data_IF_356282317303
#
_entry.id   IF_356282317303
#
_cell.length_a   1.000
_cell.length_b   1.000
_cell.length_c   1.000
_cell.angle_alpha   90.00
_cell.angle_beta   90.00
_cell.angle_gamma   90.00
#
_symmetry.space_group_name_H-M   'P 1'
#
loop_
_entity.id
_entity.type
_entity.pdbx_description
1 polymer ?
#
# COMPACT_ATOMS: atom_id res chain seq x y z
N UNK A 1 65.47 -13.52 -37.38
CA UNK A 1 64.47 -14.73 -36.95
C UNK A 1 63.11 -14.25 -35.81
N UNK A 2 62.48 -13.31 -36.31
CA UNK A 2 61.58 -12.79 -35.46
C UNK A 2 59.95 -13.61 -35.15
N UNK A 3 59.95 -14.44 -34.12
CA UNK A 3 58.87 -15.02 -33.71
C UNK A 3 57.97 -13.88 -33.39
N UNK A 4 56.44 -13.96 -33.88
CA UNK A 4 55.44 -13.40 -33.65
C UNK A 4 54.56 -14.15 -32.88
N UNK A 5 53.95 -14.17 -31.71
CA UNK A 5 53.69 -14.33 -30.58
C UNK A 5 52.32 -13.80 -30.91
N UNK A 6 51.31 -14.71 -31.54
CA UNK A 6 49.97 -14.72 -31.66
C UNK A 6 48.84 -14.46 -30.60
N UNK A 7 48.70 -13.25 -29.73
CA UNK A 7 47.68 -13.69 -28.70
C UNK A 7 46.20 -13.56 -29.05
N UNK A 8 45.55 -15.13 -28.62
CA UNK A 8 44.26 -15.55 -29.46
C UNK A 8 43.00 -15.06 -28.08
N UNK A 9 42.87 -13.79 -28.00
CA UNK A 9 41.73 -13.17 -27.22
C UNK A 9 40.31 -14.32 -27.40
N UNK A 10 40.40 -15.25 -26.17
CA UNK A 10 38.87 -15.91 -25.68
C UNK A 10 38.11 -14.86 -25.70
N UNK A 11 36.89 -14.41 -26.41
CA UNK A 11 35.98 -14.06 -26.10
C UNK A 11 34.94 -14.82 -25.14
N UNK A 12 34.82 -14.94 -23.92
CA UNK A 12 33.51 -15.31 -23.05
C UNK A 12 32.21 -15.27 -23.74
N UNK A 13 31.66 -15.75 -23.10
CA UNK A 13 30.31 -15.59 -24.15
C UNK A 13 29.76 -14.74 -22.65
N UNK A 14 29.25 -13.67 -22.86
CA UNK A 14 28.46 -12.89 -21.56
C UNK A 14 27.05 -13.88 -21.38
N UNK A 15 27.15 -14.44 -20.51
CA UNK A 15 26.06 -15.30 -19.63
C UNK A 15 24.83 -14.59 -19.62
N UNK A 16 23.39 -14.15 -20.55
CA UNK A 16 22.30 -13.16 -20.10
C UNK A 16 21.46 -13.87 -19.42
N UNK A 17 21.91 -13.93 -18.08
CA UNK A 17 20.90 -14.14 -16.91
C UNK A 17 19.83 -13.38 -16.95
N UNK A 18 18.96 -14.01 -18.04
CA UNK A 18 17.75 -13.74 -17.90
C UNK A 18 17.11 -13.80 -16.25
N UNK A 19 17.00 -12.91 -15.83
CA UNK A 19 16.23 -12.20 -14.60
C UNK A 19 14.73 -12.69 -14.17
N UNK A 20 14.37 -13.82 -14.38
CA UNK A 20 12.67 -13.99 -14.05
C UNK A 20 12.71 -13.20 -12.61
N UNK A 21 11.58 -12.13 -12.19
CA UNK A 21 11.84 -11.74 -11.33
C UNK A 21 11.54 -12.18 -9.88
N UNK A 22 12.34 -11.84 -9.04
CA UNK A 22 11.97 -12.84 -7.52
C UNK A 22 10.24 -12.71 -6.96
N UNK A 23 10.09 -13.50 -6.71
CA UNK A 23 8.40 -14.07 -6.01
C UNK A 23 8.50 -14.45 -4.74
N UNK A 24 8.56 -13.74 -3.65
CA UNK A 24 8.16 -14.18 -2.43
C UNK A 24 6.69 -15.29 -2.23
N UNK A 25 7.21 -16.29 -1.05
CA UNK A 25 6.30 -17.35 -0.78
C UNK A 25 5.76 -16.57 0.37
N UNK A 26 4.40 -16.61 0.24
CA UNK A 26 3.39 -16.01 1.41
C UNK A 26 2.99 -17.11 2.36
N UNK A 27 3.03 -17.50 3.39
CA UNK A 27 2.29 -17.77 4.21
C UNK A 27 1.09 -17.56 5.46
N UNK A 28 0.18 -17.39 5.16
CA UNK A 28 -0.91 -17.11 6.12
C UNK A 28 -0.80 -17.54 7.85
N UNK A 29 -0.43 -16.66 8.60
CA UNK A 29 -0.50 -17.33 9.74
C UNK A 29 -1.60 -16.62 11.00
N UNK A 30 -1.82 -17.00 11.45
CA UNK A 30 -3.03 -15.91 12.91
C UNK A 30 -2.68 -16.67 14.25
N UNK A 31 -2.90 -15.08 14.89
CA UNK A 31 -2.53 -14.94 16.09
C UNK A 31 -4.22 -14.90 16.58
N UNK A 32 -4.70 -15.35 17.64
CA UNK A 32 -6.25 -15.33 18.24
C UNK A 32 -5.94 -14.60 19.75
N UNK A 33 -6.66 -13.43 19.70
CA UNK A 33 -6.43 -12.80 21.19
C UNK A 33 -7.39 -13.38 21.42
N UNK A 34 -7.71 -13.72 22.94
CA UNK A 34 -8.73 -14.32 23.72
C UNK A 34 -8.97 -13.14 24.75
N UNK A 35 -10.22 -12.48 25.08
CA UNK A 35 -10.07 -11.82 26.00
C UNK A 35 -10.88 -12.26 27.34
N UNK A 36 -10.91 -11.50 28.50
CA UNK A 36 -11.01 -11.87 29.79
C UNK A 36 -11.72 -10.95 30.32
N UNK A 37 -11.95 -10.81 31.82
CA UNK A 37 -13.32 -10.55 32.89
C UNK A 37 -14.22 -9.89 32.29
N UNK A 38 -14.50 -8.24 32.57
CA UNK A 38 -16.04 -8.16 32.59
C UNK A 38 -16.34 -7.75 31.14
N UNK A 39 -15.34 -7.22 30.07
CA UNK A 39 -15.62 -7.15 28.72
C UNK A 39 -16.10 -8.19 27.96
N UNK A 40 -15.53 -9.21 28.43
CA UNK A 40 -15.71 -10.93 27.90
C UNK A 40 -17.03 -11.16 28.18
N UNK A 41 -17.67 -11.27 29.52
CA UNK A 41 -18.94 -11.36 30.25
C UNK A 41 -19.96 -10.65 29.36
N UNK A 42 -19.75 -9.13 29.30
CA UNK A 42 -20.94 -8.44 28.62
C UNK A 42 -20.70 -8.01 27.26
N UNK A 43 -19.61 -8.58 26.64
CA UNK A 43 -19.81 -9.07 25.07
C UNK A 43 -19.18 -10.30 24.72
N UNK A 44 -20.07 -11.24 24.61
CA UNK A 44 -19.40 -12.66 24.44
C UNK A 44 -18.99 -12.77 22.85
N UNK A 45 -19.82 -12.04 22.27
CA UNK A 45 -19.27 -12.79 20.79
C UNK A 45 -18.30 -11.46 20.21
N UNK A 46 -17.49 -10.47 20.84
CA UNK A 46 -16.06 -9.85 20.63
C UNK A 46 -15.34 -10.95 21.94
N UNK A 47 -15.36 -11.64 22.64
CA UNK A 47 -14.60 -12.64 23.39
C UNK A 47 -12.94 -12.79 22.72
N UNK A 48 -13.10 -12.80 21.29
CA UNK A 48 -11.77 -13.34 20.76
C UNK A 48 -12.07 -12.42 19.54
N UNK A 49 -10.54 -11.80 18.75
CA UNK A 49 -10.57 -11.52 17.63
C UNK A 49 -9.01 -12.50 17.27
N UNK A 50 -9.38 -11.98 15.68
CA UNK A 50 -8.25 -13.19 15.28
C UNK A 50 -7.36 -12.01 14.12
N UNK A 51 -6.28 -11.99 14.25
CA UNK A 51 -4.41 -11.24 13.71
C UNK A 51 -4.41 -11.95 12.68
N UNK A 52 -4.77 -11.97 11.20
CA UNK A 52 -4.23 -12.32 10.11
C UNK A 52 -2.99 -11.95 9.55
N UNK A 53 -1.84 -12.80 9.12
CA UNK A 53 -0.60 -11.97 8.91
C UNK A 53 -0.09 -12.65 7.78
N UNK A 54 0.62 -12.12 6.87
CA UNK A 54 1.69 -12.77 5.94
C UNK A 54 2.62 -12.82 6.29
N UNK A 55 3.13 -14.43 6.30
CA UNK A 55 4.64 -14.75 6.81
C UNK A 55 5.45 -14.88 5.60
N UNK A 56 6.68 -14.42 5.38
CA UNK A 56 7.00 -13.73 3.90
C UNK A 56 8.60 -15.44 4.08
N UNK A 57 8.43 -16.16 3.29
CA UNK A 57 9.56 -16.76 2.78
C UNK A 57 10.22 -16.58 1.33
N UNK A 58 10.99 -17.77 1.54
CA UNK A 58 11.51 -17.91 0.19
C UNK A 58 12.50 -16.91 -0.38
N UNK A 59 12.81 -16.06 -0.13
CA UNK A 59 13.70 -15.18 -0.21
C UNK A 59 15.38 -15.51 -0.25
N UNK A 60 16.12 -15.48 -1.20
CA UNK A 60 17.48 -15.63 -0.19
C UNK A 60 18.08 -15.07 0.10
N UNK A 61 18.24 -13.90 0.39
CA UNK A 61 18.89 -13.07 1.31
C UNK A 61 18.47 -12.91 2.87
N UNK A 62 18.98 -13.03 3.83
CA UNK A 62 18.30 -13.24 4.46
C UNK A 62 18.13 -11.73 4.82
N UNK A 63 19.40 -10.46 4.68
CA UNK A 63 18.51 -9.44 5.14
C UNK A 63 17.66 -8.55 4.62
N UNK A 64 17.51 -9.12 3.31
CA UNK A 64 15.88 -8.46 2.17
C UNK A 64 15.11 -9.27 3.03
N UNK A 65 15.24 -10.91 3.35
CA UNK A 65 14.05 -10.76 4.36
C UNK A 65 13.04 -10.75 5.58
N UNK A 66 14.71 -10.46 5.75
CA UNK A 66 14.08 -10.11 7.39
C UNK A 66 13.57 -8.48 7.33
N UNK A 67 14.20 -7.33 6.45
CA UNK A 67 13.60 -6.15 6.12
C UNK A 67 12.12 -6.29 5.72
N UNK A 68 11.46 -7.70 4.74
CA UNK A 68 10.47 -7.04 4.47
C UNK A 68 9.59 -8.16 5.42
N UNK A 69 9.97 -8.85 6.42
CA UNK A 69 9.22 -9.39 7.33
C UNK A 69 9.14 -8.43 8.53
N UNK A 70 9.50 -7.60 8.81
CA UNK A 70 9.54 -6.21 9.98
C UNK A 70 8.86 -5.32 9.37
N UNK A 71 8.69 -5.02 8.17
CA UNK A 71 7.94 -4.14 7.46
C UNK A 71 6.62 -4.90 7.51
N UNK A 72 5.89 -6.08 7.29
CA UNK A 72 4.56 -6.67 7.26
C UNK A 72 4.33 -7.19 8.70
N UNK A 73 5.13 -6.88 9.82
CA UNK A 73 4.72 -7.63 10.95
C UNK A 73 3.92 -6.66 11.63
N UNK A 74 2.80 -7.63 12.06
CA UNK A 74 1.49 -6.72 13.36
C UNK A 74 1.53 -5.45 13.58
N UNK A 75 3.10 -5.61 14.55
CA UNK A 75 3.39 -4.35 15.18
C UNK A 75 3.46 -3.09 14.30
N UNK A 76 3.97 -3.23 13.60
CA UNK A 76 4.59 -2.04 12.24
C UNK A 76 3.25 -1.62 11.65
N UNK A 77 2.42 -2.25 11.00
CA UNK A 77 1.52 -2.06 10.09
C UNK A 77 0.79 -0.77 10.11
N UNK A 78 -0.07 -0.94 11.58
CA UNK A 78 -0.43 0.26 12.21
C UNK A 78 0.01 0.58 13.79
N UNK A 79 0.99 0.44 13.43
CA UNK A 79 1.85 1.06 14.77
C UNK A 79 1.27 0.55 16.32
N UNK A 80 0.42 -0.40 15.96
CA UNK A 80 -0.21 -0.75 17.56
C UNK A 80 0.61 -2.76 17.58
N UNK A 81 1.17 -2.64 19.27
CA UNK A 81 1.47 -3.85 19.47
C UNK A 81 -0.01 -4.77 20.02
N UNK A 82 0.80 -6.16 19.74
CA UNK A 82 -0.01 -7.56 20.12
C UNK A 82 -0.66 -7.28 21.43
N UNK A 83 0.02 -6.51 22.53
CA UNK A 83 -0.35 -6.04 24.11
C UNK A 83 -1.34 -5.31 23.63
N UNK A 84 -1.16 -4.00 23.26
CA UNK A 84 -2.28 -2.67 22.68
C UNK A 84 -3.64 -3.20 22.28
N UNK A 85 -3.64 -4.40 21.64
CA UNK A 85 -4.72 -4.85 20.59
C UNK A 85 -5.27 -6.28 21.66
N UNK A 86 -4.58 -6.44 22.53
CA UNK A 86 -5.32 -7.28 23.61
C UNK A 86 -5.76 -6.43 25.08
N UNK A 87 -5.30 -5.21 25.62
CA UNK A 87 -5.53 -4.59 25.84
C UNK A 87 -6.83 -3.52 25.83
N UNK A 88 -6.80 -2.96 24.88
CA UNK A 88 -7.50 -1.80 24.27
C UNK A 88 -9.24 -2.02 23.63
N UNK A 89 -9.35 -4.09 23.80
CA UNK A 89 -10.54 -4.21 23.40
C UNK A 89 -11.02 -3.83 22.10
N UNK A 90 -10.42 -2.95 21.44
CA UNK A 90 -11.24 -2.41 20.22
C UNK A 90 -11.23 -3.48 19.01
N UNK A 91 -10.10 -4.18 18.81
CA UNK A 91 -10.01 -5.02 17.66
C UNK A 91 -11.01 -6.07 17.38
N UNK A 92 -11.27 -6.15 16.21
CA UNK A 92 -12.43 -7.84 16.35
C UNK A 92 -11.37 -8.32 15.19
N UNK A 93 -11.34 -7.68 13.96
CA UNK A 93 -10.36 -8.44 13.14
C UNK A 93 -8.91 -7.67 12.06
N UNK A 94 -8.23 -8.70 12.37
CA UNK A 94 -6.90 -8.06 10.81
C UNK A 94 -6.75 -8.79 10.15
N UNK A 95 -7.09 -8.52 9.18
CA UNK A 95 -6.56 -9.14 7.73
C UNK A 95 -5.71 -8.38 6.99
N UNK A 96 -5.50 -9.35 5.64
CA UNK A 96 -4.19 -9.01 4.37
C UNK A 96 -4.85 -9.14 2.87
N UNK A 97 -4.59 -8.66 2.12
CA UNK A 97 -4.87 -8.94 0.63
C UNK A 97 -3.39 -9.14 0.18
N UNK A 98 -3.03 -9.93 -0.79
CA UNK A 98 -1.27 -9.54 -1.83
C UNK A 98 -2.13 -9.39 -2.80
N UNK A 99 -1.86 -7.99 -3.55
CA UNK A 99 -2.16 -7.20 -4.65
C UNK A 99 -1.54 -7.52 -5.75
N UNK A 100 -0.16 -8.00 -5.57
CA UNK A 100 0.98 -8.22 -6.30
C UNK A 100 1.99 -9.01 -5.66
N UNK A 101 2.78 -9.88 -6.07
CA UNK A 101 4.13 -10.86 -6.04
C UNK A 101 4.41 -11.27 -6.89
N UNK A 102 5.01 -10.56 -7.59
CA UNK A 102 5.60 -10.91 -9.31
C UNK A 102 7.05 -9.44 -9.17
N UNK A 103 8.02 -9.85 -10.12
CA UNK A 103 8.89 -8.92 -10.60
C UNK A 103 9.58 -8.21 -9.97
N UNK A 104 9.68 -9.07 -8.31
CA UNK A 104 10.56 -8.34 -7.31
C UNK A 104 9.86 -7.08 -6.85
N UNK A 105 8.17 -7.46 -6.90
CA UNK A 105 7.79 -6.05 -6.14
C UNK A 105 6.28 -7.44 -5.13
N UNK A 106 6.42 -7.08 -4.04
CA UNK A 106 5.49 -7.26 -3.36
C UNK A 106 4.64 -6.31 -2.74
N UNK A 107 3.56 -6.31 -3.13
CA UNK A 107 2.33 -5.39 -2.36
C UNK A 107 0.87 -5.91 -1.50
N UNK A 108 0.77 -5.59 -0.30
CA UNK A 108 0.06 -5.75 0.06
C UNK A 108 -1.32 -4.85 0.73
N UNK A 109 -1.96 -4.88 0.92
CA UNK A 109 -2.84 -4.34 1.81
C UNK A 109 -3.26 -5.12 3.01
N UNK A 110 -3.16 -4.53 4.02
CA UNK A 110 -3.85 -4.52 5.64
C UNK A 110 -5.27 -4.17 5.52
N UNK A 111 -5.95 -4.81 6.54
CA UNK A 111 -7.40 -4.43 6.81
C UNK A 111 -7.08 -4.68 8.15
N UNK A 112 -7.48 -3.40 9.31
CA UNK A 112 -8.44 -3.59 10.79
C UNK A 112 -9.23 -3.28 10.91
N UNK A 113 -10.07 -3.63 11.42
CA UNK A 113 -11.75 -3.73 12.17
C UNK A 113 -11.95 -3.89 13.52
N UNK A 114 -12.64 -2.98 13.42
CA UNK A 114 -12.99 -3.32 15.07
C UNK A 114 -14.77 -2.35 15.61
N UNK A 115 -14.68 -2.22 17.23
CA UNK A 115 -15.98 -1.01 17.39
C UNK A 115 -15.27 -0.64 18.95
N UNK A 116 -15.10 0.63 19.24
CA UNK A 116 -15.38 1.36 20.08
C UNK A 116 -16.67 1.69 20.36
N UNK A 117 -16.61 3.31 20.22
CA UNK A 117 -18.04 4.14 20.42
C UNK A 117 -18.70 3.26 18.86
N UNK A 118 -18.21 3.34 17.66
CA UNK A 118 -18.77 3.09 16.57
C UNK A 118 -17.87 2.05 15.75
N UNK A 119 -18.44 1.26 14.50
CA UNK A 119 -17.85 0.44 13.77
C UNK A 119 -16.56 1.17 13.51
N UNK A 120 -15.51 0.70 12.85
CA UNK A 120 -14.31 1.38 12.75
C UNK A 120 -13.46 0.50 11.89
N UNK A 121 -13.16 1.23 10.64
CA UNK A 121 -11.81 -0.16 9.36
C UNK A 121 -11.31 1.13 8.97
N UNK A 122 -10.02 0.42 9.10
CA UNK A 122 -8.75 1.34 8.81
C UNK A 122 -7.86 -0.04 7.53
N UNK A 123 -7.19 0.86 6.55
CA UNK A 123 -6.54 -0.06 5.61
C UNK A 123 -5.54 0.50 5.76
N UNK A 124 -3.72 -0.27 5.50
CA UNK A 124 -2.68 0.47 4.85
C UNK A 124 -2.37 -0.85 3.95
N UNK A 125 -1.89 -0.22 2.86
CA UNK A 125 -1.36 -0.32 1.70
C UNK A 125 0.69 -0.89 1.72
N UNK A 126 1.11 -1.19 1.62
CA UNK A 126 2.57 -1.57 1.76
C UNK A 126 2.99 -2.11 0.32
N UNK A 127 3.69 -1.53 -0.53
CA UNK A 127 4.41 -1.82 -1.59
C UNK A 127 5.95 -1.81 -0.88
N UNK A 128 6.38 -3.24 -1.32
CA UNK A 128 8.08 -3.55 -1.21
C UNK A 128 8.94 -4.05 -2.21
N UNK A 129 10.18 -3.39 -2.81
CA UNK A 129 11.21 -4.11 -3.54
C UNK A 129 12.03 -5.39 -2.51
N UNK A 130 11.62 -6.14 -3.21
CA UNK A 130 12.14 -7.78 -2.87
C UNK A 130 13.45 -7.81 -3.12
N UNK A 131 14.10 -7.06 -3.98
CA UNK A 131 15.51 -6.70 -4.70
C UNK A 131 16.25 -6.11 -2.85
N UNK A 132 15.78 -5.20 -2.69
CA UNK A 132 16.39 -4.21 -1.85
C UNK A 132 15.78 -4.68 -0.12
N UNK A 133 14.56 -5.11 0.18
CA UNK A 133 13.97 -5.45 1.37
C UNK A 133 13.27 -4.17 2.11
N UNK A 134 13.28 -2.96 1.05
CA UNK A 134 12.67 -1.17 1.49
C UNK A 134 11.33 -1.22 1.18
N UNK A 135 10.36 -0.54 1.53
CA UNK A 135 9.38 0.36 1.12
C UNK A 135 9.27 0.99 -0.08
N UNK A 136 8.57 0.83 -1.25
CA UNK A 136 8.43 1.29 -2.09
C UNK A 136 8.02 3.06 -2.01
N UNK A 137 8.58 3.80 -2.27
CA UNK A 137 8.42 5.68 -2.74
C UNK A 137 8.21 5.88 -4.32
N UNK A 138 7.29 6.92 -3.98
CA UNK A 138 7.37 7.45 -5.71
C UNK A 138 8.70 7.88 -6.30
N UNK A 139 9.11 8.19 -5.50
CA UNK A 139 10.52 8.73 -6.07
C UNK A 139 11.75 6.68 -6.61
N UNK A 140 11.08 6.53 -5.79
CA UNK A 140 12.34 5.00 -6.43
C UNK A 140 11.50 4.51 -8.16
N UNK A 141 10.39 5.03 -7.97
CA UNK A 141 9.39 4.22 -9.17
C UNK A 141 9.30 5.43 -10.61
N UNK A 142 9.28 6.67 -10.60
CA UNK A 142 9.27 8.14 -11.12
C UNK A 142 10.43 8.83 -11.20
N UNK A 143 10.18 9.44 -12.37
CA UNK A 143 11.16 10.50 -12.52
C UNK A 143 10.89 11.75 -11.63
N UNK A 144 11.98 12.36 -11.08
CA UNK A 144 11.58 13.48 -10.00
C UNK A 144 11.25 14.47 -10.83
N UNK A 145 11.29 14.81 -11.40
CA UNK A 145 10.91 16.22 -12.62
C UNK A 145 9.78 16.23 -12.83
N UNK A 146 9.28 14.82 -12.82
CA UNK A 146 7.93 14.47 -13.01
C UNK A 146 6.68 14.29 -12.43
N UNK A 147 7.26 14.53 -10.84
CA UNK A 147 6.35 14.13 -9.86
C UNK A 147 5.73 15.09 -9.60
N UNK A 148 5.94 16.24 -9.80
CA UNK A 148 4.56 17.56 -9.67
C UNK A 148 3.70 17.65 -10.91
N UNK A 149 4.28 16.80 -11.94
CA UNK A 149 3.15 16.52 -13.20
C UNK A 149 2.19 15.27 -13.08
N UNK A 150 2.67 14.42 -12.52
CA UNK A 150 2.07 13.17 -11.95
C UNK A 150 0.94 13.27 -10.78
N UNK A 151 1.53 14.78 -9.94
CA UNK A 151 0.32 14.92 -8.55
C UNK A 151 -0.53 15.87 -9.13
N UNK A 152 0.01 16.63 -10.24
CA UNK A 152 -1.38 17.63 -10.71
C UNK A 152 -2.77 16.45 -11.27
N UNK A 153 -2.16 15.11 -12.07
CA UNK A 153 -3.05 14.58 -12.85
C UNK A 153 -3.69 13.44 -11.45
N UNK A 154 -3.30 13.34 -10.47
CA UNK A 154 -3.77 12.92 -9.39
C UNK A 154 -4.81 13.57 -8.63
N UNK A 155 -4.36 14.69 -8.03
CA UNK A 155 -5.53 15.83 -7.60
C UNK A 155 -6.60 16.10 -8.63
N UNK A 156 -6.39 16.39 -9.98
CA UNK A 156 -7.50 16.50 -10.81
C UNK A 156 -8.89 15.27 -10.30
N UNK A 157 -7.98 14.13 -10.40
CA UNK A 157 -9.36 12.43 -10.19
C UNK A 157 -9.93 13.13 -8.85
N UNK A 158 -8.68 13.44 -7.77
CA UNK A 158 -9.48 13.49 -6.57
C UNK A 158 -10.36 14.82 -6.95
N UNK A 159 -9.85 16.01 -7.41
CA UNK A 159 -11.29 17.28 -7.65
C UNK A 159 -12.33 16.72 -8.26
N UNK A 160 -12.52 15.45 -9.59
CA UNK A 160 -13.60 14.85 -10.07
C UNK A 160 -14.40 14.47 -9.28
N UNK A 161 -13.77 13.44 -8.39
CA UNK A 161 -14.55 12.58 -7.14
C UNK A 161 -15.14 13.81 -6.21
N UNK A 162 -14.48 14.31 -5.74
CA UNK A 162 -15.10 15.71 -4.75
C UNK A 162 -16.06 16.28 -5.09
N UNK A 163 -16.20 17.32 -6.57
CA UNK A 163 -17.26 17.91 -7.19
C UNK A 163 -18.25 17.27 -7.03
N UNK A 164 -18.23 16.08 -7.19
CA UNK A 164 -19.63 14.60 -7.14
C UNK A 164 -20.14 14.38 -6.12
N UNK A 165 -19.69 14.88 -4.82
CA UNK A 165 -19.76 14.61 -3.34
C UNK A 165 -20.56 15.42 -2.75
N UNK A 166 -19.75 17.12 -3.63
CA UNK A 166 -20.28 18.12 -2.86
C UNK A 166 -21.18 18.35 -3.33
N UNK A 167 -21.19 18.08 -4.69
CA UNK A 167 -23.09 18.03 -4.85
C UNK A 167 -23.83 17.24 -4.56
N UNK A 168 -24.16 16.28 -4.44
CA UNK A 168 -24.53 14.91 -3.71
C UNK A 168 -25.11 15.67 -2.29
N UNK A 169 -23.75 16.45 -1.63
CA UNK A 169 -24.16 17.21 0.05
C UNK A 169 -24.50 17.88 -0.68
N UNK A 170 -25.13 19.36 -1.48
CA UNK A 170 -25.85 20.36 -1.33
C UNK A 170 -27.46 19.67 -1.63
N UNK A 171 -27.45 18.47 -1.88
CA UNK A 171 -28.86 18.52 -3.22
C UNK A 171 -29.82 17.31 -1.43
N UNK A 172 -28.73 16.76 -0.41
CA UNK A 172 -29.47 16.39 0.49
C UNK A 172 -30.08 17.14 1.50
N UNK A 173 -31.42 17.41 1.76
CA UNK A 173 -31.90 18.49 2.66
C UNK A 173 -31.91 17.85 3.73
N UNK A 174 -31.43 16.41 3.96
CA UNK A 174 -31.73 16.13 5.40
C UNK A 174 -30.34 15.88 6.11
N UNK A 175 -29.20 16.58 5.28
CA UNK A 175 -28.48 16.62 5.74
C UNK A 175 -27.80 18.02 6.79
N UNK A 176 -27.67 17.66 8.42
CA UNK A 176 -27.68 19.18 9.06
C UNK A 176 -26.35 19.82 9.27
N UNK A 177 -25.42 19.30 8.28
CA UNK A 177 -24.06 19.37 8.37
C UNK A 177 -23.19 19.94 7.49
N UNK A 178 -23.98 20.39 6.36
CA UNK A 178 -23.66 19.82 4.63
C UNK A 178 -22.86 20.94 4.43
N UNK A 179 -22.95 22.42 5.01
CA UNK A 179 -22.05 23.58 4.95
C UNK A 179 -20.51 22.91 5.52
N UNK A 180 -20.53 22.05 6.90
CA UNK A 180 -18.96 21.56 7.40
C UNK A 180 -18.35 20.84 6.32
N UNK A 181 -19.01 19.56 6.15
CA UNK A 181 -18.85 18.67 4.90
C UNK A 181 -17.76 19.66 3.66
N UNK A 182 -19.07 20.28 2.92
CA UNK A 182 -18.55 21.40 1.90
C UNK A 182 -17.07 21.96 2.08
N UNK A 183 -17.23 22.49 2.94
CA UNK A 183 -15.83 23.28 3.56
C UNK A 183 -14.49 22.54 3.70
N UNK A 184 -14.64 21.23 4.27
CA UNK A 184 -13.85 19.97 4.17
C UNK A 184 -13.34 19.59 2.93
N UNK A 185 -14.66 19.15 1.83
CA UNK A 185 -13.98 19.09 1.08
C UNK A 185 -13.72 19.60 -0.17
N UNK A 186 -14.11 21.21 0.10
CA UNK A 186 -13.32 22.47 -0.81
C UNK A 186 -11.65 22.40 -0.55
N UNK A 187 -11.25 21.89 0.34
CA UNK A 187 -9.93 22.58 0.79
C UNK A 187 -9.19 21.18 0.44
N UNK A 188 -9.90 19.45 -0.15
CA UNK A 188 -9.08 18.37 -0.19
C UNK A 188 -8.57 18.49 -1.43
N UNK A 189 -7.60 18.61 -1.20
CA UNK A 189 -6.37 18.48 -2.52
C UNK A 189 -5.25 17.46 -2.35
N UNK A 190 -4.66 16.62 -3.18
CA UNK A 190 -3.31 15.46 -3.41
C UNK A 190 -2.27 16.32 -3.52
N UNK A 191 -1.66 16.09 -2.58
CA UNK A 191 -0.29 16.66 -2.30
C UNK A 191 1.49 15.52 -2.74
N UNK A 192 2.24 15.99 -3.22
CA UNK A 192 3.11 15.24 -3.49
C UNK A 192 3.36 14.28 -2.78
N UNK A 193 3.50 14.64 -1.32
CA UNK A 193 3.75 13.61 -0.64
C UNK A 193 2.55 12.34 -0.33
N UNK A 194 1.65 12.55 -0.90
CA UNK A 194 -0.07 11.48 -0.91
C UNK A 194 1.20 10.75 -2.29
N UNK A 195 1.75 10.71 -2.89
CA UNK A 195 2.33 10.12 -4.22
C UNK A 195 2.74 8.68 -3.52
N UNK A 196 3.44 8.65 -2.14
CA UNK A 196 4.21 7.61 -1.70
C UNK A 196 3.51 6.71 -0.57
N UNK A 197 1.55 6.99 -0.63
CA UNK A 197 1.09 6.11 -0.34
C UNK A 197 0.20 5.50 -1.43
N UNK A 198 0.86 4.40 -1.94
CA UNK A 198 0.76 3.69 -3.21
C UNK A 198 0.21 2.36 -3.11
N UNK A 199 -0.59 1.70 -4.39
CA UNK A 199 -0.43 -0.05 -4.76
C UNK A 199 -0.02 -0.02 -5.87
N UNK A 200 0.42 -1.14 -5.89
CA UNK A 200 0.95 -1.87 -7.40
C UNK A 200 0.40 -3.03 -7.35
N UNK A 201 -0.35 -3.34 -8.89
CA UNK A 201 -0.68 -4.28 -9.07
C UNK A 201 -0.40 -4.64 -10.94
N UNK A 202 -1.00 -5.57 -11.42
CA UNK A 202 -0.95 -5.94 -12.46
C UNK A 202 -1.73 -5.06 -13.42
N UNK A 203 -2.22 -4.20 -13.20
CA UNK A 203 -2.78 -3.31 -14.14
C UNK A 203 -2.19 -1.68 -14.07
N UNK A 204 -1.58 -1.70 -12.90
CA UNK A 204 -0.99 -0.41 -12.87
C UNK A 204 -0.66 -0.15 -11.51
N UNK A 205 -0.62 1.28 -11.02
CA UNK A 205 -0.29 2.17 -9.93
C UNK A 205 -1.46 2.99 -8.98
N UNK A 206 -1.84 2.03 -8.40
CA UNK A 206 -3.33 3.34 -7.43
C UNK A 206 -3.05 3.70 -6.70
N UNK A 207 -3.07 5.27 -6.30
CA UNK A 207 -2.63 6.22 -5.82
C UNK A 207 -3.79 6.12 -4.52
N UNK A 208 -3.55 6.52 -3.36
CA UNK A 208 -4.33 5.82 -2.04
C UNK A 208 -4.12 7.49 -1.22
N UNK A 209 -5.90 8.30 -1.60
CA UNK A 209 -5.92 9.37 -0.50
C UNK A 209 -6.82 9.38 0.23
N UNK A 210 -6.58 9.48 1.56
CA UNK A 210 -7.53 9.90 2.77
C UNK A 210 -7.82 11.11 3.36
N UNK A 211 -8.84 11.75 3.13
CA UNK A 211 -9.26 13.19 3.94
C UNK A 211 -9.74 12.93 5.23
N UNK A 212 -10.14 11.85 5.61
CA UNK A 212 -9.90 11.54 7.48
C UNK A 212 -10.64 12.18 8.08
N UNK A 213 -12.04 12.48 7.11
CA UNK A 213 -13.59 12.41 7.59
C UNK A 213 -13.69 12.08 9.29
N UNK A 214 -14.18 12.99 10.05
CA UNK A 214 -15.02 12.40 11.47
C UNK A 214 -16.24 10.68 11.27
N UNK A 215 -15.91 10.09 11.83
CA UNK A 215 -16.90 8.95 11.76
C UNK A 215 -18.56 9.21 10.90
N UNK A 216 -19.16 10.33 11.43
CA UNK A 216 -20.20 11.00 11.09
C UNK A 216 -20.53 11.60 10.04
N UNK A 217 -18.86 11.65 9.26
CA UNK A 217 -19.44 12.24 7.55
C UNK A 217 -18.83 11.72 6.91
N UNK A 218 -18.19 10.50 7.23
CA UNK A 218 -17.67 9.31 6.54
C UNK A 218 -17.98 8.94 5.23
N UNK A 219 -19.39 8.83 4.91
CA UNK A 219 -20.49 8.29 3.93
C UNK A 219 -20.27 9.64 3.22
N UNK A 220 -19.61 10.68 3.11
CA UNK A 220 -18.68 11.60 2.47
C UNK A 220 -17.18 11.89 1.78
N UNK A 221 -16.83 11.23 2.62
CA UNK A 221 -15.52 10.37 1.90
C UNK A 221 -15.07 10.51 1.03
N UNK A 222 -14.00 11.61 0.15
CA UNK A 222 -13.51 10.27 -1.33
C UNK A 222 -13.40 9.11 -1.14
N UNK A 223 -13.60 8.05 -2.01
CA UNK A 223 -13.27 6.74 -2.43
C UNK A 223 -11.64 7.05 -2.66
N UNK A 224 -10.83 7.36 -2.58
CA UNK A 224 -9.56 8.25 -2.72
C UNK A 224 -8.50 7.37 -3.37
N UNK A 225 -9.21 6.13 -4.43
CA UNK A 225 -8.32 5.46 -4.86
C UNK A 225 -8.35 6.11 -6.99
N UNK A 226 -6.88 5.87 -7.03
CA UNK A 226 -7.12 6.94 -8.26
C UNK A 226 -5.77 5.53 -8.71
N UNK A 227 -6.39 5.05 -9.77
CA UNK A 227 -5.89 3.75 -11.11
C UNK A 227 -5.05 4.77 -11.69
N UNK A 228 -3.84 4.51 -12.12
CA UNK A 228 -3.33 4.60 -13.48
C UNK A 228 -2.49 3.57 -14.28
N UNK A 229 -2.94 3.39 -15.34
CA UNK A 229 -2.30 2.21 -16.03
C UNK A 229 -0.97 2.60 -16.00
N UNK A 230 -0.46 1.36 -17.03
CA UNK A 230 1.12 1.32 -16.98
C UNK A 230 1.51 2.06 -18.27
N UNK A 231 0.23 2.37 -19.26
CA UNK A 231 0.49 3.22 -20.59
C UNK A 231 0.21 4.20 -20.29
N UNK A 232 -0.67 5.12 -19.06
CA UNK A 232 -0.68 6.35 -18.67
C UNK A 232 0.58 6.72 -18.02
N UNK A 233 1.11 5.93 -17.03
CA UNK A 233 2.04 6.16 -16.49
C UNK A 233 3.73 6.25 -17.38
N UNK A 234 3.84 5.14 -18.25
CA UNK A 234 4.84 5.46 -19.24
C UNK A 234 5.82 6.35 -19.32
N UNK A 235 5.61 8.27 -19.56
CA UNK A 235 6.15 8.89 -19.39
C UNK A 235 6.78 9.68 -18.02
N UNK A 236 6.26 9.24 -16.98
CA UNK A 236 6.58 9.37 -15.38
C UNK A 236 7.71 8.13 -15.01
N UNK A 237 7.96 7.10 -15.12
CA UNK A 237 8.35 5.71 -14.66
C UNK A 237 9.69 6.00 -15.14
N UNK A 238 10.44 5.83 -14.14
CA UNK A 238 12.09 5.62 -14.20
C UNK A 238 12.52 4.48 -14.89
N UNK A 239 13.19 4.31 -16.11
CA UNK A 239 13.75 3.18 -16.89
C UNK A 239 14.34 1.88 -16.05
N UNK A 240 15.26 2.42 -14.92
CA UNK A 240 15.74 2.00 -14.07
C UNK A 240 15.47 1.19 -12.72
N UNK A 241 13.80 2.02 -12.18
CA UNK A 241 13.26 1.62 -11.48
C UNK A 241 12.50 0.56 -11.33
N UNK A 242 11.63 -0.05 -10.33
CA UNK A 242 11.04 -1.36 -10.37
C UNK A 242 10.00 -1.43 -11.09
N UNK A 243 9.56 -0.18 -11.91
CA UNK A 243 7.99 -0.47 -12.88
C UNK A 243 9.17 -0.02 -14.40
N UNK A 244 9.67 -0.32 -14.60
CA UNK A 244 10.59 0.06 -15.51
C UNK A 244 10.45 -1.37 -16.68
N UNK A 245 10.42 -2.57 -16.19
CA UNK A 245 10.05 -3.65 -16.05
C UNK A 245 8.56 -3.70 -17.06
N UNK A 246 8.15 -2.78 -16.67
CA UNK A 246 6.32 -2.96 -17.31
C UNK A 246 6.17 -2.08 -18.32
N UNK A 247 7.03 -1.19 -18.61
CA UNK A 247 7.35 -0.29 -19.89
C UNK A 247 8.29 -0.55 -21.13
N UNK A 248 8.79 -1.59 -20.89
CA UNK A 248 9.58 -1.75 -22.32
C UNK A 248 8.33 -2.03 -23.63
#
# INVERSE_FOLDING_TARGET
>A
MLLLLALTLLALPAQTYSQSGSKATIVRKQIVIVRSGKFAKDFPDRKRATISYPFVTGLRNAVVLRKVRSLLSVGNVFETSIREYRENNWLDEFDYVVNHNANNILDVTFTQSGMAAYPDTQSRTISINLRTGNAIKASDLFVEAKLQELTRLADSKLQEEVAEIIKAAKEDRSLPDASSIVGALEQAKFEMKDLDNLSINKDGVTFLYQLGFPHVHRAFEPVGRYLFSYSELKPFIKPTGPLGQFVK
#
